data_IF_591327269364
#
_entry.id   IF_591327269364
#
_cell.length_a   1.000
_cell.length_b   1.000
_cell.length_c   1.000
_cell.angle_alpha   90.00
_cell.angle_beta   90.00
_cell.angle_gamma   90.00
#
_symmetry.space_group_name_H-M   'P 1'
#
loop_
_entity.id
_entity.type
_entity.pdbx_description
1 polymer ?
#
# COMPACT_ATOMS: atom_id res chain seq x y z
N UNK A 1 -10.40 2.66 10.71
CA UNK A 1 -8.87 3.46 10.78
C UNK A 1 -8.81 4.41 9.36
N UNK A 2 -9.09 3.66 8.23
CA UNK A 2 -8.87 4.11 6.44
C UNK A 2 -10.01 5.82 6.74
N UNK A 3 -11.35 5.20 6.75
CA UNK A 3 -12.30 5.95 7.14
C UNK A 3 -12.34 7.08 7.99
N UNK A 4 -11.18 7.30 9.35
CA UNK A 4 -11.30 8.27 10.08
C UNK A 4 -10.32 8.99 9.79
N UNK A 5 -9.60 8.62 9.37
CA UNK A 5 -8.05 9.39 8.27
C UNK A 5 -8.77 10.12 7.21
N UNK A 6 -9.19 9.67 6.19
CA UNK A 6 -10.12 10.45 5.20
C UNK A 6 -11.11 11.20 5.32
N UNK A 7 -11.97 11.19 7.19
CA UNK A 7 -12.45 12.37 7.08
C UNK A 7 -11.23 13.37 7.86
N UNK A 8 -10.31 12.97 8.37
CA UNK A 8 -9.41 14.10 9.39
C UNK A 8 -8.87 15.47 7.94
N UNK A 9 -8.53 14.71 6.70
CA UNK A 9 -7.70 14.81 6.05
C UNK A 9 -8.92 15.67 4.60
N UNK A 10 -10.12 15.97 5.40
CA UNK A 10 -11.42 16.77 4.62
C UNK A 10 -12.20 15.91 3.53
N UNK A 11 -11.70 14.80 3.32
CA UNK A 11 -12.43 13.98 2.24
C UNK A 11 -13.40 13.35 2.60
N UNK A 12 -14.70 13.20 1.58
CA UNK A 12 -16.27 13.20 1.90
C UNK A 12 -16.52 11.62 0.88
N UNK A 13 -16.54 10.99 1.45
CA UNK A 13 -17.20 9.82 0.69
C UNK A 13 -18.67 9.82 -1.13
N UNK A 14 -17.59 9.40 -1.92
CA UNK A 14 -18.70 9.52 -2.76
C UNK A 14 -19.64 8.45 -3.16
N UNK A 15 -20.70 8.40 -3.56
CA UNK A 15 -21.01 6.81 -4.50
C UNK A 15 -20.69 6.98 -5.76
N UNK A 16 -19.63 5.24 -6.19
CA UNK A 16 -19.19 5.06 -7.36
C UNK A 16 -19.96 3.31 -7.79
N UNK A 17 -20.12 3.32 -9.01
CA UNK A 17 -20.20 2.24 -9.12
C UNK A 17 -19.87 0.84 -8.57
N UNK A 18 -18.20 1.42 -8.81
CA UNK A 18 -17.13 0.19 -8.93
C UNK A 18 -15.99 0.88 -7.37
N UNK A 19 -15.53 0.31 -6.96
CA UNK A 19 -14.52 0.44 -6.11
C UNK A 19 -15.22 1.65 -4.34
N UNK A 20 -14.37 2.17 -3.93
CA UNK A 20 -14.93 3.73 -3.08
C UNK A 20 -14.02 4.76 -3.58
N UNK A 21 -14.50 6.02 -3.54
CA UNK A 21 -14.18 7.05 -3.90
C UNK A 21 -14.68 8.10 -2.60
N UNK A 22 -13.45 8.67 -2.57
CA UNK A 22 -13.35 10.17 -1.66
C UNK A 22 -12.66 11.53 -2.33
N UNK A 23 -13.39 12.31 -2.14
CA UNK A 23 -13.26 13.65 -2.45
C UNK A 23 -13.36 14.61 -1.95
N UNK A 24 -12.64 16.24 -1.84
CA UNK A 24 -12.68 17.24 -1.08
C UNK A 24 -12.82 18.16 -2.51
N UNK A 25 -13.64 19.69 -2.49
CA UNK A 25 -14.19 20.99 -3.07
C UNK A 25 -12.60 21.21 -3.41
N UNK A 26 -11.42 20.55 -3.16
CA UNK A 26 -10.38 21.43 -4.15
C UNK A 26 -9.71 20.26 -4.66
N UNK A 27 -10.17 19.09 -5.07
CA UNK A 27 -9.60 17.92 -5.85
C UNK A 27 -9.17 17.25 -5.39
N UNK A 28 -9.04 17.25 -4.13
CA UNK A 28 -8.35 16.33 -3.48
C UNK A 28 -9.11 14.98 -3.43
N UNK A 29 -8.23 13.37 -3.62
CA UNK A 29 -9.12 12.23 -3.84
C UNK A 29 -8.35 11.40 -3.09
N UNK A 30 -8.74 10.01 -2.86
CA UNK A 30 -8.76 8.52 -2.83
C UNK A 30 -9.57 7.61 -3.21
N UNK A 31 -8.98 6.71 -4.38
CA UNK A 31 -9.86 6.20 -4.67
C UNK A 31 -9.11 4.32 -4.03
N UNK A 32 -10.26 3.62 -3.89
CA UNK A 32 -9.74 2.03 -3.18
C UNK A 32 -10.57 1.12 -4.37
N UNK A 33 -9.83 0.52 -4.27
CA UNK A 33 -10.51 -0.88 -5.13
C UNK A 33 -10.23 -2.14 -4.27
N UNK A 34 -11.05 -2.93 -4.21
CA UNK A 34 -10.72 -3.97 -3.33
C UNK A 34 -10.69 -4.37 -2.16
N UNK A 35 -10.51 -4.98 -1.27
CA UNK A 35 -11.19 -4.90 0.17
C UNK A 35 -9.57 -5.54 1.17
N UNK A 36 -9.34 -4.80 2.31
CA UNK A 36 -8.35 -5.50 3.13
C UNK A 36 -8.72 -6.61 3.79
N UNK A 37 -9.23 -7.21 3.63
CA UNK A 37 -9.35 -8.92 3.88
C UNK A 37 -8.76 -9.64 3.31
N UNK A 38 -8.49 -9.49 1.83
CA UNK A 38 -7.67 -9.80 0.74
C UNK A 38 -7.15 -8.80 0.15
N UNK A 39 -6.76 -8.53 -0.94
CA UNK A 39 -6.31 -7.27 -2.08
C UNK A 39 -6.95 -6.41 -1.56
N UNK A 40 -6.14 -5.29 -1.28
CA UNK A 40 -7.06 -3.75 -1.57
C UNK A 40 -5.76 -2.95 -2.48
N UNK A 41 -6.17 -2.41 -3.34
CA UNK A 41 -5.07 -1.11 -4.02
C UNK A 41 -6.24 0.21 -3.87
N UNK A 42 -4.97 1.29 -3.85
CA UNK A 42 -5.55 2.34 -3.88
C UNK A 42 -4.64 3.65 -4.46
N UNK A 43 -5.32 4.72 -5.11
CA UNK A 43 -4.44 5.89 -5.45
C UNK A 43 -5.24 7.26 -4.41
N UNK A 44 -4.14 7.85 -4.23
CA UNK A 44 -4.79 8.91 -3.58
C UNK A 44 -3.74 10.47 -4.17
N UNK A 45 -4.09 11.70 -3.98
CA UNK A 45 -3.86 13.09 -4.26
C UNK A 45 -4.37 13.85 -3.00
N UNK A 46 -4.05 14.49 -2.61
CA UNK A 46 -4.95 15.59 -1.51
C UNK A 46 -3.32 15.99 -0.93
N UNK A 47 -3.81 17.76 -0.31
CA UNK A 47 -3.48 18.18 0.60
C UNK A 47 -3.67 18.23 1.85
N UNK A 48 -2.55 18.15 3.54
CA UNK A 48 -3.09 17.96 4.33
C UNK A 48 -3.66 19.59 4.62
N UNK A 49 -5.27 19.57 5.35
CA UNK A 49 -5.63 20.54 5.98
C UNK A 49 -5.25 21.12 7.42
N UNK A 50 -4.75 20.02 7.46
CA UNK A 50 -4.23 20.69 9.41
C UNK A 50 -3.69 19.74 9.75
N UNK A 51 -2.60 20.35 10.95
CA UNK A 51 -1.95 19.55 11.23
C UNK A 51 -2.32 18.36 12.90
N UNK A 52 -1.93 17.45 12.61
CA UNK A 52 -2.62 16.04 12.96
C UNK A 52 -1.57 14.76 13.35
N UNK A 53 -2.17 14.15 14.45
CA UNK A 53 -1.59 12.49 14.46
C UNK A 53 -2.97 11.81 14.36
N UNK A 54 -2.63 10.78 13.68
CA UNK A 54 -3.68 9.63 13.51
C UNK A 54 -2.46 8.40 13.94
N UNK A 55 -3.50 7.76 14.42
CA UNK A 55 -3.01 6.29 15.33
C UNK A 55 -3.20 5.09 14.16
N UNK A 56 -2.98 4.59 13.81
CA UNK A 56 -2.68 2.64 12.92
C UNK A 56 -2.72 1.98 13.81
N UNK A 57 -3.69 0.74 13.87
CA UNK A 57 -3.67 -0.14 14.33
C UNK A 57 -3.86 -1.55 13.24
N UNK A 58 -3.39 -2.55 12.92
CA UNK A 58 -3.92 -3.42 11.83
C UNK A 58 -4.69 -4.56 12.61
N UNK A 59 -5.38 -5.05 12.57
CA UNK A 59 -5.72 -6.39 13.64
C UNK A 59 -5.44 -7.75 12.87
N UNK A 60 -4.42 -7.51 11.69
CA UNK A 60 -3.96 -8.70 11.08
C UNK A 60 -2.39 -7.98 10.14
N UNK A 61 -1.80 -8.90 9.70
CA UNK A 61 -0.37 -8.37 8.97
C UNK A 61 -0.71 -8.56 7.35
N UNK A 62 -0.33 -7.19 6.80
CA UNK A 62 -0.43 -6.95 5.20
C UNK A 62 1.16 -7.02 4.42
N UNK A 63 1.09 -7.18 3.49
CA UNK A 63 2.38 -6.93 2.30
C UNK A 63 1.59 -5.67 2.01
N UNK A 64 2.44 -4.62 1.88
CA UNK A 64 2.14 -3.29 1.24
C UNK A 64 3.08 -3.03 0.34
N UNK A 65 3.05 -2.46 -0.89
CA UNK A 65 3.85 -1.96 -1.51
C UNK A 65 3.48 -0.76 -2.33
N UNK A 66 4.15 -0.07 -3.09
CA UNK A 66 3.47 1.37 -3.05
C UNK A 66 4.49 2.40 -3.76
N UNK A 67 4.26 3.28 -4.53
CA UNK A 67 5.44 4.51 -4.84
C UNK A 67 4.38 5.95 -4.73
N UNK A 68 5.25 6.50 -3.92
CA UNK A 68 5.18 7.47 -3.51
C UNK A 68 5.48 8.78 -4.41
N UNK A 69 4.89 9.78 -4.88
CA UNK A 69 5.21 10.14 -5.92
C UNK A 69 5.62 11.82 -5.09
N UNK A 70 4.39 12.32 -4.30
CA UNK A 70 4.98 13.47 -3.65
C UNK A 70 4.83 12.94 -2.26
N UNK A 71 5.15 13.59 -1.16
CA UNK A 71 4.94 14.00 0.17
C UNK A 71 5.63 13.04 0.88
N UNK A 72 5.92 13.69 2.52
CA UNK A 72 7.02 13.32 3.39
C UNK A 72 6.07 12.75 4.58
N UNK A 73 6.11 11.13 5.11
CA UNK A 73 5.31 11.00 6.27
C UNK A 73 6.43 10.80 7.13
N UNK A 74 6.00 11.07 8.45
CA UNK A 74 6.80 10.96 9.64
C UNK A 74 6.08 9.72 9.99
N UNK A 75 6.65 8.51 10.30
CA UNK A 75 5.67 7.69 11.19
C UNK A 75 6.62 6.94 12.58
N UNK A 76 6.05 7.13 13.28
CA UNK A 76 6.53 6.48 14.94
C UNK A 76 6.35 5.01 15.27
N UNK A 77 7.35 4.26 14.47
CA UNK A 77 7.58 2.78 15.27
C UNK A 77 8.01 2.40 16.38
N UNK A 78 7.44 2.12 17.34
CA UNK A 78 8.63 1.37 18.25
C UNK A 78 9.66 2.23 19.26
N UNK A 79 8.83 3.55 19.20
CA UNK A 79 9.70 4.99 19.78
C UNK A 79 10.33 5.62 18.89
N UNK A 80 10.80 5.05 17.36
CA UNK A 80 11.56 6.02 16.52
C UNK A 80 11.10 6.39 15.71
N UNK A 81 11.27 7.51 15.45
CA UNK A 81 10.52 8.63 14.45
C UNK A 81 11.41 8.24 12.75
N UNK A 82 10.45 7.63 11.92
CA UNK A 82 11.26 7.21 10.57
C UNK A 82 10.72 8.24 9.66
N UNK A 83 11.37 8.82 8.52
CA UNK A 83 11.09 9.66 7.87
C UNK A 83 11.22 9.14 6.39
N UNK A 84 9.97 9.16 5.44
CA UNK A 84 9.84 8.66 4.28
C UNK A 84 10.12 10.00 3.02
N UNK A 85 11.12 9.90 2.33
CA UNK A 85 11.56 11.20 1.56
C UNK A 85 10.65 10.39 0.07
N UNK A 86 10.53 11.48 -0.54
CA UNK A 86 9.69 11.12 -1.99
C UNK A 86 10.61 11.81 -3.12
N UNK A 87 10.70 11.49 -4.56
CA UNK A 87 9.51 9.98 -4.49
C UNK A 87 10.59 8.73 -4.00
N UNK A 88 9.71 7.53 -4.00
CA UNK A 88 10.22 6.23 -3.27
C UNK A 88 9.28 5.51 -3.54
N UNK A 89 9.97 3.98 -4.27
CA UNK A 89 8.75 3.04 -3.90
C UNK A 89 9.19 2.18 -3.11
N UNK A 90 8.19 1.60 -2.33
CA UNK A 90 8.31 0.70 -1.24
C UNK A 90 7.93 -0.62 -1.18
N UNK A 91 8.23 -0.98 -0.60
CA UNK A 91 7.43 -2.93 -0.39
C UNK A 91 7.81 -2.41 1.55
N UNK A 92 7.08 -3.33 2.26
CA UNK A 92 6.83 -3.40 3.47
C UNK A 92 5.59 -4.47 4.17
N UNK A 93 6.26 -5.17 5.02
CA UNK A 93 5.67 -6.15 5.67
C UNK A 93 5.21 -5.87 6.85
N UNK A 94 4.21 -5.16 7.58
CA UNK A 94 3.14 -4.79 8.26
C UNK A 94 2.85 -5.77 8.99
N UNK A 95 3.95 -5.70 10.42
CA UNK A 95 2.73 -6.68 11.43
C UNK A 95 1.88 -5.91 12.11
N UNK A 96 0.98 -6.77 12.66
CA UNK A 96 -0.45 -6.39 13.72
C UNK A 96 0.02 -5.15 15.09
N UNK A 97 1.15 -4.47 14.42
CA UNK A 97 1.40 -3.20 15.35
C UNK A 97 0.91 -1.99 15.29
N UNK A 98 0.53 -1.47 16.05
CA UNK A 98 -0.20 0.08 16.19
C UNK A 98 1.49 0.90 15.38
N UNK A 99 0.82 1.93 15.14
CA UNK A 99 1.64 3.59 15.43
C UNK A 99 0.77 4.69 14.97
N UNK A 100 1.92 5.66 15.12
CA UNK A 100 1.23 7.07 14.77
C UNK A 100 1.77 7.75 14.14
N UNK A 101 1.09 7.70 13.11
CA UNK A 101 1.55 8.83 11.45
C UNK A 101 1.20 10.73 12.28
N UNK A 102 2.23 11.66 11.75
CA UNK A 102 2.39 12.68 11.94
C UNK A 102 2.23 13.03 10.71
N UNK A 103 0.75 14.52 10.88
CA UNK A 103 0.64 15.24 9.40
C UNK A 103 0.91 16.51 9.61
N UNK A 104 0.98 17.07 8.87
CA UNK A 104 1.34 18.64 8.52
C UNK A 104 0.64 19.38 7.96
N UNK A 105 0.31 20.15 8.18
CA UNK A 105 -0.83 21.05 7.02
C UNK A 105 -0.11 21.39 6.10
N UNK A 106 -0.74 21.40 4.93
CA UNK A 106 -0.38 22.25 3.35
C UNK A 106 0.91 21.02 3.15
N UNK A 107 1.07 19.76 3.36
CA UNK A 107 1.82 18.86 2.97
C UNK A 107 0.64 18.08 1.99
N UNK A 108 1.50 17.82 0.61
CA UNK A 108 0.61 17.50 -0.72
C UNK A 108 1.19 15.74 -0.77
N UNK A 109 0.33 15.17 -0.98
CA UNK A 109 1.00 13.82 -1.22
C UNK A 109 0.12 13.32 -2.38
N UNK A 110 1.05 12.38 -2.85
CA UNK A 110 0.21 11.94 -4.29
C UNK A 110 1.12 10.41 -4.34
N UNK A 111 0.51 9.24 -4.47
CA UNK A 111 1.04 7.92 -4.44
C UNK A 111 -0.20 7.05 -4.72
N UNK A 112 0.19 5.64 -4.90
CA UNK A 112 -0.25 4.60 -5.41
C UNK A 112 -0.05 3.23 -4.48
N UNK A 113 -0.85 2.29 -3.44
CA UNK A 113 -0.33 1.87 -2.67
C UNK A 113 -1.60 0.46 -2.94
N UNK A 114 -0.68 -0.98 -3.21
CA UNK A 114 -1.20 -2.20 -2.81
C UNK A 114 -0.82 -2.79 -1.64
N UNK A 115 -2.26 -3.42 -0.95
CA UNK A 115 -2.32 -4.18 0.38
C UNK A 115 -2.78 -5.51 0.09
N UNK A 116 -1.80 -6.51 0.45
CA UNK A 116 -2.24 -8.24 0.58
C UNK A 116 -2.44 -8.46 1.94
N UNK A 117 -3.52 -9.12 2.22
CA UNK A 117 -3.94 -9.54 3.73
C UNK A 117 -2.92 -11.03 3.88
N UNK A 118 -2.46 -10.37 4.81
CA UNK A 118 -1.18 -12.17 5.16
C UNK A 118 -1.81 -13.45 5.18
N UNK A 119 -3.00 -13.94 6.07
CA UNK A 119 -3.56 -14.95 6.00
C UNK A 119 -4.13 -15.46 4.54
N UNK A 120 -4.91 -14.38 3.75
CA UNK A 120 -5.08 -14.46 2.60
C UNK A 120 -3.79 -15.41 1.40
N UNK A 121 -2.62 -13.78 1.57
CA UNK A 121 -1.53 -14.01 0.74
C UNK A 121 -0.85 -15.87 0.62
N UNK A 122 -0.85 -16.54 2.23
CA UNK A 122 -0.26 -17.45 2.57
C UNK A 122 -1.35 -18.93 2.47
N UNK A 123 -2.78 -18.61 2.33
CA UNK A 123 -3.31 -19.65 2.25
C UNK A 123 -4.19 -19.90 1.13
N UNK A 124 -4.32 -18.33 0.25
CA UNK A 124 -4.83 -18.46 -0.93
C UNK A 124 -3.93 -18.53 -2.50
N UNK A 125 -3.59 -17.41 -2.07
CA UNK A 125 -2.63 -17.09 -3.00
C UNK A 125 -1.36 -17.59 -3.79
N UNK A 126 -0.45 -17.57 -2.69
CA UNK A 126 0.87 -18.51 -2.99
C UNK A 126 0.05 -20.17 -3.22
N UNK A 127 -0.86 -20.95 -2.67
CA UNK A 127 -1.15 -22.30 -3.00
C UNK A 127 -1.51 -22.07 -4.09
N UNK A 128 -2.04 -21.61 -5.12
CA UNK A 128 -2.36 -20.84 -6.30
C UNK A 128 -1.51 -20.75 -7.19
N UNK A 129 -0.60 -20.58 -6.62
CA UNK A 129 0.77 -19.90 -7.45
C UNK A 129 1.81 -21.39 -7.55
N UNK A 130 1.16 -22.21 -6.91
CA UNK A 130 2.25 -23.68 -6.57
C UNK A 130 3.25 -23.31 -5.37
N UNK A 131 3.26 -22.33 -4.72
CA UNK A 131 3.90 -22.06 -3.72
C UNK A 131 3.86 -22.36 -2.44
N UNK A 132 5.06 -22.35 -1.71
CA UNK A 132 4.63 -22.83 -0.29
C UNK A 132 4.43 -21.61 0.55
N UNK A 133 3.89 -21.61 1.92
CA UNK A 133 3.23 -20.82 2.48
C UNK A 133 4.46 -19.71 3.26
N UNK A 134 5.39 -20.60 3.07
CA UNK A 134 6.69 -19.65 3.42
C UNK A 134 7.55 -19.40 2.30
N UNK A 135 6.99 -19.36 1.69
CA UNK A 135 7.82 -18.43 0.25
C UNK A 135 8.33 -17.22 0.55
N UNK A 136 7.75 -16.44 1.13
CA UNK A 136 7.98 -15.14 1.77
C UNK A 136 8.52 -14.66 2.41
N UNK A 137 8.95 -15.91 3.72
CA UNK A 137 9.34 -16.03 5.14
C UNK A 137 10.83 -14.44 4.97
N UNK A 138 11.10 -15.19 3.80
CA UNK A 138 12.70 -14.26 3.71
C UNK A 138 12.40 -12.27 4.09
N UNK A 139 10.61 -12.34 3.56
CA UNK A 139 10.53 -10.37 3.88
C UNK A 139 10.29 -10.58 5.40
N UNK A 140 9.76 -11.57 6.29
CA UNK A 140 9.40 -11.25 7.80
C UNK A 140 10.73 -10.98 8.29
N UNK A 141 12.13 -11.49 8.03
CA UNK A 141 13.16 -11.21 8.74
C UNK A 141 13.95 -10.02 9.22
N UNK A 142 13.38 -9.09 7.45
CA UNK A 142 14.42 -7.80 7.23
C UNK A 142 13.64 -6.71 7.02
N UNK A 143 12.24 -6.58 6.56
CA UNK A 143 11.61 -5.22 6.02
C UNK A 143 10.79 -4.29 7.06
N UNK A 144 11.58 -3.48 6.79
CA UNK A 144 10.67 -2.44 6.83
C UNK A 144 11.27 -1.45 5.63
N UNK A 145 9.93 -1.18 4.55
CA UNK A 145 10.71 -0.43 3.92
C UNK A 145 12.08 -0.33 2.98
N UNK A 146 11.47 -1.67 1.93
CA UNK A 146 12.95 -1.84 0.93
C UNK A 146 12.63 -1.18 -0.07
N UNK A 147 13.63 -0.64 -0.99
CA UNK A 147 13.32 0.19 -2.00
C UNK A 147 12.97 -1.32 -3.37
N UNK A 148 11.52 -0.88 -3.52
CA UNK A 148 11.10 -1.74 -4.97
C UNK A 148 11.54 -1.41 -6.20
N UNK A 149 12.59 -2.93 -6.50
CA UNK A 149 13.02 -3.31 -7.55
C UNK A 149 11.98 -2.61 -8.96
N UNK A 150 12.70 -2.25 -9.85
CA UNK A 150 11.85 -1.82 -11.13
C UNK A 150 10.89 -2.75 -11.81
N UNK A 151 11.35 -3.96 -11.83
CA UNK A 151 10.18 -5.23 -12.44
C UNK A 151 9.16 -4.63 -11.33
N UNK A 152 9.27 -5.07 -10.38
CA UNK A 152 7.70 -4.86 -9.42
C UNK A 152 7.41 -3.60 -9.63
N UNK A 153 7.87 -2.39 -9.56
CA UNK A 153 7.36 -0.92 -10.12
C UNK A 153 6.59 -0.94 -11.13
N UNK A 154 6.76 -1.65 -12.20
CA UNK A 154 6.09 -1.12 -13.71
C UNK A 154 4.90 -2.28 -13.39
N UNK A 155 5.07 -3.18 -12.54
CA UNK A 155 3.47 -3.86 -11.83
C UNK A 155 2.59 -3.14 -11.59
N UNK A 156 3.56 -2.12 -10.69
CA UNK A 156 2.18 -1.05 -9.89
C UNK A 156 1.99 -0.47 -10.61
N UNK A 157 2.82 0.53 -11.64
CA UNK A 157 2.39 1.44 -12.15
C UNK A 157 1.43 1.03 -13.50
N UNK A 158 1.66 -0.22 -14.23
CA UNK A 158 0.12 -0.92 -14.70
C UNK A 158 -1.28 -1.06 -13.81
N UNK A 159 -1.23 -1.40 -12.39
CA UNK A 159 -2.23 -1.23 -11.76
C UNK A 159 -2.72 -0.03 -11.84
N UNK A 160 -1.86 1.06 -11.60
CA UNK A 160 -2.40 2.37 -10.92
C UNK A 160 -3.32 2.98 -12.64
N UNK A 161 -2.71 2.61 -13.57
CA UNK A 161 -3.50 2.90 -15.11
C UNK A 161 -4.56 2.14 -15.33
N UNK A 162 -4.52 1.03 -14.64
CA UNK A 162 -6.43 0.44 -14.68
C UNK A 162 -7.07 1.02 -13.55
N UNK A 163 -6.81 1.73 -12.59
CA UNK A 163 -7.15 2.55 -11.43
C UNK A 163 -7.67 3.69 -12.27
N UNK A 164 -7.34 4.76 -12.41
CA UNK A 164 -7.53 5.93 -12.62
C UNK A 164 -7.91 5.95 -14.16
N UNK A 165 -8.38 4.89 -14.71
CA UNK A 165 -9.18 4.38 -15.94
C UNK A 165 -10.72 4.01 -15.55
N UNK A 166 -10.62 3.31 -14.47
CA UNK A 166 -11.93 2.79 -13.79
C UNK A 166 -11.91 1.39 -14.82
N UNK A 167 -11.33 0.81 -15.27
CA UNK A 167 -10.97 -0.53 -15.72
C UNK A 167 -10.74 -1.41 -14.64
N UNK A 168 -10.20 -1.15 -13.44
CA UNK A 168 -9.35 -2.17 -12.76
C UNK A 168 -11.17 -3.35 -12.25
N UNK A 169 -10.49 -4.69 -12.45
CA UNK A 169 -11.51 -5.80 -11.99
C UNK A 169 -11.13 -6.47 -10.59
N UNK A 170 -11.76 -7.42 -10.25
CA UNK A 170 -11.15 -8.25 -9.34
C UNK A 170 -10.44 -8.98 -9.74
N UNK A 171 -10.40 -9.37 -10.78
CA UNK A 171 -9.81 -10.77 -11.92
C UNK A 171 -8.67 -9.90 -12.05
N UNK A 172 -8.45 -8.93 -12.32
CA UNK A 172 -7.20 -7.87 -12.71
C UNK A 172 -6.09 -7.68 -11.46
N UNK A 173 -7.09 -7.54 -10.23
CA UNK A 173 -6.47 -7.28 -9.11
C UNK A 173 -5.72 -8.33 -9.01
N UNK A 174 -6.77 -9.63 -8.93
CA UNK A 174 -6.25 -10.91 -8.08
C UNK A 174 -4.52 -11.32 -9.66
N UNK A 175 -5.00 -10.66 -10.42
CA UNK A 175 -4.17 -11.38 -11.41
C UNK A 175 -2.57 -10.53 -11.62
N UNK A 176 -2.84 -8.97 -10.97
CA UNK A 176 -2.02 -8.25 -10.56
C UNK A 176 -1.11 -8.83 -9.60
N UNK A 177 -1.68 -9.04 -8.22
CA UNK A 177 -0.79 -8.96 -6.87
C UNK A 177 -0.70 -10.71 -7.85
N UNK A 178 -0.94 -11.85 -8.35
CA UNK A 178 -0.62 -13.03 -7.79
C UNK A 178 1.11 -12.84 -8.60
N UNK A 179 1.14 -12.28 -9.86
CA UNK A 179 2.66 -11.63 -10.96
C UNK A 179 3.49 -10.86 -9.97
N UNK A 180 2.69 -9.81 -8.92
CA UNK A 180 3.22 -9.36 -8.13
C UNK A 180 4.36 -10.34 -7.13
N UNK A 181 3.73 -11.20 -6.65
CA UNK A 181 4.38 -12.48 -5.42
C UNK A 181 4.85 -13.46 -6.20
N UNK A 182 4.90 -13.64 -7.77
CA UNK A 182 6.04 -14.41 -8.39
C UNK A 182 7.11 -13.64 -8.40
N UNK A 183 6.85 -12.41 -8.70
CA UNK A 183 8.53 -12.21 -9.56
C UNK A 183 9.17 -11.59 -8.06
N UNK A 184 8.42 -11.28 -6.75
CA UNK A 184 9.28 -11.25 -5.32
C UNK A 184 9.74 -12.59 -5.17
N UNK A 185 9.31 -13.82 -5.55
CA UNK A 185 9.85 -14.78 -5.03
C UNK A 185 11.06 -15.95 -5.98
N UNK A 186 11.16 -14.67 -6.94
CA UNK A 186 11.92 -14.88 -8.15
C UNK A 186 13.88 -14.61 -7.32
N UNK A 187 14.32 -15.83 -7.51
CA UNK A 187 16.08 -15.55 -6.63
C UNK A 187 16.77 -14.11 -7.29
N UNK A 188 16.43 -13.89 -8.28
CA UNK A 188 17.52 -12.24 -8.72
C UNK A 188 16.74 -10.93 -7.89
N UNK A 189 14.95 -11.37 -7.61
CA UNK A 189 14.61 -10.59 -6.80
C UNK A 189 14.78 -10.34 -5.32
N UNK A 190 15.16 -11.98 -4.71
CA UNK A 190 15.43 -12.13 -3.20
C UNK A 190 16.52 -11.51 -2.94
N UNK A 191 17.73 -12.09 -3.80
CA UNK A 191 18.79 -11.27 -3.53
C UNK A 191 19.07 -9.96 -2.92
N UNK A 192 18.50 -8.96 -3.72
CA UNK A 192 18.32 -7.64 -3.50
C UNK A 192 17.82 -7.53 -2.16
N UNK A 193 16.80 -8.05 -1.74
CA UNK A 193 16.34 -8.05 -0.37
C UNK A 193 17.22 -8.30 0.90
N UNK A 194 18.23 -10.17 0.42
CA UNK A 194 19.21 -10.51 1.73
C UNK A 194 20.57 -9.69 1.57
N UNK A 195 20.70 -8.53 0.76
CA UNK A 195 21.74 -8.20 0.50
C UNK A 195 21.46 -6.59 1.34
N UNK A 196 20.25 -5.82 1.84
CA UNK A 196 20.15 -4.43 2.41
C UNK A 196 19.98 -4.49 3.95
#
# INVERSE_FOLDING_TARGET
>A
YQTIFYRQIGLKKQEEETGNSWRDDEGGYIYTFGTMDTIQMGIGEYTVPVDFLSEFQYDTEYLHAGIIYEGITYSLVDNHMKEFATPSAFLAMEQAAGGINCWKKGQHFKGVEISVELGYLRETLLPFLGLSAEALDFLEKNVRYLHLPEELQDLIFRAEQLLRKQEMTESLLKSLAAEFVSQLVRPEIRSVFANG
#
